data_IF_192701288881
#
_entry.id   IF_192701288881
#
_cell.length_a   1.000
_cell.length_b   1.000
_cell.length_c   1.000
_cell.angle_alpha   90.00
_cell.angle_beta   90.00
_cell.angle_gamma   90.00
#
_symmetry.space_group_name_H-M   'P 1'
#
loop_
_entity.id
_entity.type
_entity.pdbx_description
1 polymer ?
#
# COMPACT_ATOMS: atom_id res chain seq x y z
N UNK A 1 -11.93 8.78 17.77
CA UNK A 1 -10.69 8.56 18.27
C UNK A 1 -9.71 8.07 17.60
N UNK A 2 -8.63 8.44 16.81
CA UNK A 2 -7.46 7.25 16.47
C UNK A 2 -7.57 5.49 16.95
N UNK A 3 -7.80 4.59 16.69
CA UNK A 3 -7.21 3.86 16.57
C UNK A 3 -6.53 3.26 17.38
N UNK A 4 -6.08 2.61 18.58
CA UNK A 4 -4.99 2.09 18.94
C UNK A 4 -4.89 0.58 19.31
N UNK A 5 -5.81 0.14 18.81
CA UNK A 5 -6.18 -1.73 19.67
C UNK A 5 -4.52 -2.06 18.81
N UNK A 6 -3.99 -3.58 19.65
CA UNK A 6 -3.43 -4.09 18.73
C UNK A 6 -3.43 -4.45 17.23
N UNK A 7 -4.76 -4.72 17.01
CA UNK A 7 -5.23 -5.13 15.63
C UNK A 7 -4.34 -3.52 14.55
N UNK A 8 -5.20 -2.53 14.99
CA UNK A 8 -4.47 -1.45 14.15
C UNK A 8 -2.86 -1.01 13.99
N UNK A 9 -2.03 -1.57 15.74
CA UNK A 9 -0.37 -1.97 15.05
C UNK A 9 -0.50 -2.82 14.21
N UNK A 10 -1.06 -4.05 14.40
CA UNK A 10 -0.61 -5.06 13.76
C UNK A 10 -0.74 -4.89 11.89
N UNK A 11 -1.99 -4.12 11.66
CA UNK A 11 -2.32 -3.69 10.63
C UNK A 11 -0.97 -2.39 9.58
N UNK A 12 -0.76 -1.63 10.65
CA UNK A 12 0.15 -0.69 10.77
C UNK A 12 1.93 -1.24 10.02
N UNK A 13 1.96 -2.63 10.79
CA UNK A 13 3.11 -3.59 10.33
C UNK A 13 3.38 -4.07 9.15
N UNK A 14 1.91 -4.50 8.53
CA UNK A 14 1.69 -5.61 7.67
C UNK A 14 1.69 -4.17 6.19
N UNK A 15 1.46 -3.26 6.37
CA UNK A 15 1.81 -1.79 5.54
C UNK A 15 3.10 -1.48 5.56
N UNK A 16 4.39 -1.89 6.76
CA UNK A 16 5.47 -1.90 6.26
C UNK A 16 6.15 -2.95 5.76
N UNK A 17 5.80 -4.21 5.17
CA UNK A 17 5.88 -5.18 4.74
C UNK A 17 5.63 -5.12 3.14
N UNK A 18 4.24 -4.29 3.03
CA UNK A 18 3.81 -4.61 1.87
C UNK A 18 4.24 -3.40 0.98
N UNK A 19 4.86 -2.44 1.66
CA UNK A 19 5.50 -1.02 0.71
C UNK A 19 6.69 -1.90 0.52
N UNK A 20 7.56 -2.43 1.54
CA UNK A 20 9.05 -3.55 0.48
C UNK A 20 8.74 -3.85 -0.55
N UNK A 21 6.92 -5.01 -0.78
CA UNK A 21 6.84 -5.73 -1.75
C UNK A 21 6.55 -4.67 -3.01
N UNK A 22 6.32 -3.56 -2.74
CA UNK A 22 6.11 -2.78 -3.89
C UNK A 22 7.04 -2.11 -4.42
N UNK A 23 8.58 -1.65 -3.54
CA UNK A 23 9.55 -0.94 -3.92
C UNK A 23 10.46 -2.06 -4.63
N UNK A 24 10.30 -3.60 -4.35
CA UNK A 24 11.26 -4.63 -4.84
C UNK A 24 10.57 -4.80 -6.27
N UNK A 25 9.29 -4.46 -6.47
CA UNK A 25 8.64 -4.78 -7.74
C UNK A 25 8.96 -3.76 -8.68
N UNK A 26 9.30 -2.18 -8.14
CA UNK A 26 9.19 -1.54 -8.83
C UNK A 26 9.67 -1.47 -9.99
N UNK A 27 10.43 -2.13 -10.63
CA UNK A 27 11.00 -2.22 -12.27
C UNK A 27 9.54 -2.91 -12.87
N UNK A 28 9.31 -3.89 -12.41
CA UNK A 28 8.28 -4.75 -13.09
C UNK A 28 6.99 -3.62 -13.16
N UNK A 29 6.62 -2.89 -12.18
CA UNK A 29 5.29 -2.18 -12.29
C UNK A 29 5.57 -1.14 -13.64
N UNK A 30 6.99 -0.37 -13.64
CA UNK A 30 7.04 0.66 -14.41
C UNK A 30 7.06 0.02 -15.61
N UNK A 31 7.38 -1.17 -15.92
CA UNK A 31 8.01 -1.95 -16.98
C UNK A 31 6.15 -2.44 -18.15
N UNK A 32 5.23 -2.37 -17.06
CA UNK A 32 4.04 -2.49 -17.84
C UNK A 32 3.04 -1.17 -17.73
N UNK A 33 3.78 0.19 -17.61
CA UNK A 33 3.10 0.92 -17.96
C UNK A 33 2.81 1.69 -19.16
N UNK A 34 4.20 1.09 -20.36
CA UNK A 34 3.83 1.41 -21.56
C UNK A 34 2.15 0.74 -21.74
N UNK A 35 1.83 -0.45 -21.65
CA UNK A 35 1.02 -1.60 -22.09
C UNK A 35 -0.48 -0.97 -21.41
N UNK A 36 -0.54 0.22 -20.53
CA UNK A 36 -1.86 1.01 -20.06
C UNK A 36 -2.52 1.72 -21.03
N UNK A 37 -3.50 1.79 -21.40
CA UNK A 37 -4.45 2.37 -22.57
C UNK A 37 -5.04 3.74 -22.22
N UNK A 38 -5.37 4.13 -22.94
CA UNK A 38 -5.36 5.72 -22.50
C UNK A 38 -6.85 5.59 -21.66
N UNK A 39 -7.12 6.80 -21.02
CA UNK A 39 -8.20 6.52 -19.90
C UNK A 39 -8.18 5.56 -19.21
N UNK A 40 -7.51 4.95 -18.68
CA UNK A 40 -6.98 3.25 -17.58
C UNK A 40 -5.92 4.38 -17.25
N UNK A 41 -5.29 3.57 -15.39
CA UNK A 41 -4.24 3.54 -15.08
C UNK A 41 -4.12 2.04 -14.39
N UNK A 42 -2.69 1.70 -14.18
CA UNK A 42 -1.93 0.60 -13.50
C UNK A 42 -2.36 0.91 -12.05
N UNK A 43 -2.91 -0.62 -11.71
CA UNK A 43 -3.06 -1.05 -10.65
C UNK A 43 -2.19 -2.14 -10.11
N UNK A 44 -0.84 -2.03 -9.19
CA UNK A 44 -0.28 -2.80 -8.81
C UNK A 44 -1.04 -3.68 -7.55
N UNK A 45 -0.85 -4.87 -7.68
CA UNK A 45 -1.43 -5.83 -6.07
C UNK A 45 -0.86 -6.53 -5.61
N UNK A 46 -0.29 -6.62 -4.09
CA UNK A 46 0.07 -7.41 -3.11
C UNK A 46 -1.41 -8.30 -2.20
N UNK A 47 -1.25 -9.46 -2.40
CA UNK A 47 -2.25 -10.47 -1.76
C UNK A 47 -2.30 -9.82 -0.17
N UNK A 48 -3.05 -10.74 0.25
CA UNK A 48 -3.21 -10.93 1.89
C UNK A 48 -1.67 -12.23 2.48
N UNK A 49 -1.17 -12.91 1.63
CA UNK A 49 0.47 -13.03 1.70
C UNK A 49 1.01 -12.45 1.72
N UNK A 50 1.46 -10.91 1.55
CA UNK A 50 2.28 -9.67 1.28
C UNK A 50 3.18 -10.46 0.13
N UNK A 51 2.67 -11.35 -0.67
CA UNK A 51 3.19 -11.91 -2.73
C UNK A 51 2.77 -10.51 -3.13
N UNK A 52 3.67 -10.07 -4.31
CA UNK A 52 3.22 -9.35 -5.56
C UNK A 52 1.97 -10.42 -6.50
N UNK A 53 0.74 -10.05 -6.69
CA UNK A 53 -0.18 -10.93 -7.48
C UNK A 53 0.16 -10.32 -8.78
N UNK A 54 0.53 -8.91 -8.74
CA UNK A 54 0.87 -8.83 -10.27
C UNK A 54 0.29 -7.06 -10.63
N UNK A 55 0.10 -6.95 -11.94
CA UNK A 55 -0.65 -5.15 -12.38
C UNK A 55 -1.63 -6.01 -13.19
N UNK A 56 -2.50 -4.91 -13.03
CA UNK A 56 -4.33 -5.17 -14.07
C UNK A 56 -3.95 -3.29 -14.50
N UNK A 57 -4.92 -3.34 -15.83
CA UNK A 57 -5.31 -2.44 -16.19
C UNK A 57 -6.26 -2.06 -15.60
N UNK A 58 -7.27 -1.03 -15.47
CA UNK A 58 -8.61 -0.66 -14.92
C UNK A 58 -8.28 0.92 -15.36
N UNK A 59 -10.07 0.82 -16.52
CA UNK A 59 -10.67 2.37 -16.53
C UNK A 59 -10.60 3.42 -15.47
N UNK A 60 -10.15 4.54 -15.17
CA UNK A 60 -10.13 5.54 -14.43
C UNK A 60 -11.55 5.75 -13.97
N UNK A 61 -12.47 5.39 -14.54
CA UNK A 61 -14.35 5.86 -14.68
C UNK A 61 -14.87 4.96 -13.81
N UNK A 62 -13.71 3.46 -14.09
CA UNK A 62 -14.77 2.57 -12.97
C UNK A 62 -13.95 2.23 -12.01
N UNK A 63 -12.80 2.39 -11.61
CA UNK A 63 -11.38 2.09 -10.51
C UNK A 63 -12.26 2.67 -9.28
N UNK A 64 -12.89 2.94 -8.96
CA UNK A 64 -13.11 2.83 -7.26
C UNK A 64 -14.00 1.59 -6.94
N UNK A 65 -14.71 1.04 -8.05
CA UNK A 65 -15.59 -0.28 -7.70
C UNK A 65 -14.35 -1.38 -8.21
N UNK A 66 -13.67 -1.46 -9.03
CA UNK A 66 -12.78 -2.40 -9.49
C UNK A 66 -11.26 -2.41 -8.39
N UNK A 67 -10.86 -1.63 -7.96
CA UNK A 67 -9.59 -1.49 -7.04
C UNK A 67 -10.11 -2.22 -5.79
N UNK A 68 -10.77 -2.23 -5.21
CA UNK A 68 -11.42 -3.02 -3.97
C UNK A 68 -11.42 -4.48 -4.25
N UNK A 69 -12.29 -4.95 -5.70
CA UNK A 69 -12.20 -6.40 -5.99
C UNK A 69 -11.11 -7.04 -6.27
N UNK A 70 -10.02 -6.11 -7.02
CA UNK A 70 -8.67 -6.68 -6.89
C UNK A 70 -7.97 -6.77 -6.02
N UNK A 71 -7.97 -5.89 -5.05
CA UNK A 71 -7.43 -6.00 -3.98
C UNK A 71 -7.64 -6.88 -2.95
N UNK A 72 -8.83 -7.46 -2.55
CA UNK A 72 -9.69 -8.08 -2.36
C UNK A 72 -9.58 -8.29 -0.24
N UNK A 73 -10.02 -9.13 0.55
CA UNK A 73 -10.31 -8.80 1.42
C UNK A 73 -9.32 -8.14 2.50
N UNK A 74 -8.11 -8.12 2.16
CA UNK A 74 -6.96 -8.31 3.08
C UNK A 74 -5.97 -8.08 1.90
N UNK A 75 -5.94 -7.80 0.73
CA UNK A 75 -4.67 -7.43 -0.06
C UNK A 75 -4.53 -6.00 0.17
N UNK A 76 -3.71 -5.31 -1.01
CA UNK A 76 -3.37 -3.82 -0.81
C UNK A 76 -3.25 -3.90 -2.64
N UNK A 77 -3.65 -2.46 -2.68
CA UNK A 77 -3.56 -2.10 -4.01
C UNK A 77 -3.14 -0.86 -3.89
N UNK A 78 -1.50 -0.51 -5.38
CA UNK A 78 -1.50 0.84 -5.09
C UNK A 78 -1.65 1.39 -6.71
N UNK A 79 -2.18 2.08 -7.35
CA UNK A 79 -2.56 3.03 -8.06
C UNK A 79 -1.40 3.98 -9.23
N UNK A 80 -1.09 3.56 -10.58
CA UNK A 80 -0.24 4.60 -11.23
C UNK A 80 -0.60 4.85 -12.29
N UNK A 81 -0.69 6.29 -12.92
CA UNK A 81 -0.87 6.71 -13.72
C UNK A 81 0.22 6.34 -15.00
N UNK A 82 -0.06 6.42 -16.28
CA UNK A 82 0.82 6.60 -17.02
C UNK A 82 1.89 7.52 -17.46
N UNK A 83 3.17 7.32 -17.28
CA UNK A 83 4.60 7.75 -17.53
C UNK A 83 5.04 8.37 -15.73
N UNK A 84 4.40 7.17 -14.98
CA UNK A 84 5.34 7.15 -13.54
C UNK A 84 6.60 6.64 -13.87
N UNK A 85 7.70 6.55 -12.58
CA UNK A 85 8.81 6.60 -12.67
C UNK A 85 9.38 5.31 -11.94
N UNK A 86 10.29 4.93 -11.96
CA UNK A 86 10.81 3.44 -10.65
C UNK A 86 10.91 4.44 -9.50
N UNK A 87 11.29 6.12 -9.65
CA UNK A 87 11.69 7.02 -8.62
C UNK A 87 10.24 7.76 -7.69
N UNK A 88 9.23 7.61 -8.55
CA UNK A 88 7.81 7.82 -8.28
C UNK A 88 7.19 6.14 -7.27
N UNK A 89 7.15 5.30 -8.03
CA UNK A 89 7.32 4.00 -7.05
C UNK A 89 7.73 4.05 -5.70
N UNK A 90 8.87 4.06 -5.77
CA UNK A 90 9.81 4.13 -4.68
C UNK A 90 9.51 5.13 -3.55
N UNK A 91 9.20 6.03 -4.12
CA UNK A 91 8.87 7.52 -3.30
C UNK A 91 7.43 7.22 -2.66
N UNK A 92 6.51 6.75 -3.00
CA UNK A 92 5.78 6.67 -2.77
C UNK A 92 5.54 5.66 -1.52
N UNK A 93 6.17 4.19 -1.87
CA UNK A 93 5.97 2.98 -0.99
C UNK A 93 6.87 3.31 -0.05
N UNK A 94 8.04 4.20 0.43
CA UNK A 94 8.56 4.66 1.47
C UNK A 94 7.64 5.65 1.90
N UNK A 95 7.06 6.90 1.57
CA UNK A 95 5.99 7.64 2.54
C UNK A 95 5.06 6.85 2.76
N UNK A 96 4.44 6.07 2.07
CA UNK A 96 3.21 4.73 2.95
C UNK A 96 3.71 3.69 4.14
N UNK A 97 5.57 3.19 4.39
CA UNK A 97 5.94 2.52 5.22
C UNK A 97 6.49 3.98 6.17
N UNK A 98 6.81 4.92 6.19
CA UNK A 98 6.84 6.25 7.04
C UNK A 98 5.77 6.07 7.42
N UNK A 99 4.22 6.74 7.11
CA UNK A 99 3.11 6.56 7.75
C UNK A 99 2.69 5.67 8.45
N UNK A 100 3.17 4.67 8.23
CA UNK A 100 2.77 3.09 9.20
C UNK A 100 3.57 3.26 10.61
N UNK A 101 5.13 3.36 10.21
CA UNK A 101 6.14 3.68 10.98
C UNK A 101 5.44 4.88 11.98
N UNK A 102 5.53 5.66 11.44
CA UNK A 102 4.36 6.96 12.66
C UNK A 102 3.59 6.35 13.56
N UNK A 103 2.68 5.94 12.48
CA UNK A 103 1.57 5.09 13.83
C UNK A 103 1.93 4.30 14.59
N UNK A 104 2.72 3.64 14.21
CA UNK A 104 3.28 2.42 15.29
C UNK A 104 3.78 3.14 16.57
N UNK A 105 4.72 3.90 16.48
CA UNK A 105 5.33 4.69 17.14
C UNK A 105 4.29 5.54 18.16
N UNK A 106 3.32 6.31 17.68
CA UNK A 106 2.32 6.37 18.43
C UNK A 106 1.51 5.61 19.48
N UNK A 107 1.28 4.81 18.48
CA UNK A 107 0.33 3.47 19.83
C UNK A 107 0.86 3.06 20.57
N UNK A 108 2.37 2.58 20.35
CA UNK A 108 3.55 2.52 21.46
C UNK A 108 3.79 3.23 22.71
N UNK A 109 3.97 4.75 22.19
CA UNK A 109 3.77 5.49 23.24
C UNK A 109 2.51 5.89 23.99
N UNK A 110 1.80 5.72 23.08
CA UNK A 110 0.32 6.00 24.21
C UNK A 110 0.09 4.57 25.55
N UNK A 111 0.35 3.68 24.71
CA UNK A 111 0.04 2.39 25.13
C UNK A 111 1.07 1.70 26.65
N UNK A 112 2.35 2.69 26.37
CA UNK A 112 3.66 2.33 27.26
C UNK A 112 2.89 3.34 28.68
N UNK A 113 2.12 4.70 28.24
CA UNK A 113 1.77 6.24 28.94
C UNK A 113 0.83 5.47 29.54
N UNK A 114 0.01 4.34 29.17
CA UNK A 114 -1.42 4.11 30.06
C UNK A 114 -0.70 2.63 30.85
N UNK A 115 0.36 2.12 30.68
CA UNK A 115 0.84 0.83 31.82
C UNK A 115 1.44 1.71 32.75
N UNK A 116 1.98 2.68 32.94
CA UNK A 116 2.44 3.43 33.72
C UNK A 116 1.60 3.98 35.03
N UNK A 117 0.16 3.81 35.22
CA UNK A 117 -0.95 4.46 36.22
C UNK A 117 -0.80 3.69 36.96
N UNK A 118 -0.06 4.40 38.37
CA UNK A 118 -0.07 3.89 39.43
C UNK A 118 -1.55 3.28 39.96
#
# INVERSE_FOLDING_TARGET
MPDLSPQARARAGRTIDVSAVFAENAEAIVAALPDVPDGHVLVAVVDHQHVFAGTHHVEKATMVERVPELEGPEGWAMVFTPGATVGDVRRRTAEMAEIAGRRIAAIDRITARRGDAP
#
